data_IF_255574410155
#
_entry.id   IF_255574410155
#
_cell.length_a   1.000
_cell.length_b   1.000
_cell.length_c   1.000
_cell.angle_alpha   90.00
_cell.angle_beta   90.00
_cell.angle_gamma   90.00
#
_symmetry.space_group_name_H-M   'P 1'
#
loop_
_entity.id
_entity.type
_entity.pdbx_description
1 polymer ?
#
# COMPACT_ATOMS: atom_id res chain seq x y z
N UNK A 1 5.22 15.98 -0.25
CA UNK A 1 6.71 15.33 0.68
C UNK A 1 7.82 15.25 -0.70
N UNK A 2 8.77 15.75 -0.61
CA UNK A 2 10.11 16.03 -1.25
C UNK A 2 10.43 14.76 -1.08
N UNK A 3 10.77 14.13 -2.25
CA UNK A 3 11.77 12.84 -2.73
C UNK A 3 13.41 13.68 -2.23
N UNK A 4 13.48 11.80 -1.37
CA UNK A 4 15.30 12.33 -0.70
C UNK A 4 15.95 12.56 -2.60
N UNK A 5 17.26 12.89 -1.95
CA UNK A 5 18.07 13.63 -3.02
C UNK A 5 18.63 12.49 -3.72
N UNK A 6 18.60 12.44 -5.08
CA UNK A 6 18.94 11.60 -6.00
C UNK A 6 18.04 10.42 -6.54
N UNK A 7 16.51 10.66 -5.89
CA UNK A 7 15.29 9.53 -5.98
C UNK A 7 14.53 9.95 -7.37
N UNK A 8 14.39 11.62 -7.93
CA UNK A 8 13.70 11.75 -9.43
C UNK A 8 14.82 10.95 -10.11
N UNK A 9 15.97 10.70 -10.27
CA UNK A 9 17.25 10.59 -11.53
C UNK A 9 16.55 9.24 -11.34
N UNK A 10 16.15 8.28 -10.27
CA UNK A 10 16.11 6.95 -10.41
C UNK A 10 14.45 6.74 -10.44
N UNK A 11 13.63 7.68 -11.23
CA UNK A 11 12.64 7.93 -11.40
C UNK A 11 12.07 6.46 -12.43
N UNK A 12 11.45 5.68 -12.94
CA UNK A 12 11.20 5.20 -13.69
C UNK A 12 9.97 5.92 -14.97
N UNK A 13 8.84 6.46 -14.60
CA UNK A 13 8.38 7.04 -15.07
C UNK A 13 8.49 8.50 -15.98
N UNK A 14 8.67 8.43 -17.47
CA UNK A 14 8.18 9.50 -18.16
C UNK A 14 7.02 10.58 -17.67
N UNK A 15 7.97 11.26 -16.75
CA UNK A 15 6.84 12.53 -16.49
C UNK A 15 6.84 13.61 -17.94
N UNK A 16 7.33 13.50 -18.51
CA UNK A 16 7.31 14.59 -19.67
C UNK A 16 6.41 14.18 -20.90
N UNK A 17 6.26 12.89 -21.03
CA UNK A 17 5.50 12.45 -21.17
C UNK A 17 3.84 11.83 -20.77
N UNK A 18 4.08 11.25 -19.28
CA UNK A 18 2.61 10.95 -18.78
C UNK A 18 2.43 12.33 -17.25
N UNK A 19 1.92 13.22 -18.03
CA UNK A 19 2.35 14.98 -17.16
C UNK A 19 0.95 14.29 -15.77
N UNK A 20 0.06 13.84 -15.78
CA UNK A 20 -0.71 13.27 -14.98
C UNK A 20 0.14 12.65 -13.59
N UNK A 21 1.11 12.66 -13.99
CA UNK A 21 1.90 11.08 -12.46
C UNK A 21 2.84 12.33 -11.62
N UNK A 22 2.81 13.58 -12.35
CA UNK A 22 3.74 14.43 -11.90
C UNK A 22 3.65 14.94 -10.29
N UNK A 23 2.20 14.60 -9.68
CA UNK A 23 1.85 14.54 -8.29
C UNK A 23 1.68 13.61 -8.05
N UNK A 24 2.25 12.28 -8.67
CA UNK A 24 1.86 11.00 -7.63
C UNK A 24 3.47 10.13 -8.02
N UNK A 25 4.38 11.04 -7.50
CA UNK A 25 5.36 10.77 -7.66
C UNK A 25 6.24 9.13 -6.97
N UNK A 26 5.66 8.54 -5.95
CA UNK A 26 5.18 7.28 -5.16
C UNK A 26 4.41 6.28 -6.37
N UNK A 27 4.11 6.35 -7.56
CA UNK A 27 3.66 5.69 -8.25
C UNK A 27 4.31 5.57 -9.51
N UNK A 28 4.89 4.72 -10.48
CA UNK A 28 5.32 4.34 -11.67
C UNK A 28 4.09 4.51 -12.81
N UNK A 29 4.09 4.72 -13.41
CA UNK A 29 3.37 4.61 -15.00
C UNK A 29 3.36 2.85 -15.48
N UNK A 30 2.13 1.96 -15.30
CA UNK A 30 2.00 0.66 -15.76
C UNK A 30 3.20 0.34 -16.65
N UNK A 31 3.08 1.40 -18.16
CA UNK A 31 3.47 0.95 -19.08
C UNK A 31 5.16 1.53 -19.30
N UNK A 32 5.74 2.40 -18.48
CA UNK A 32 6.82 2.38 -18.40
C UNK A 32 7.67 1.36 -17.07
N UNK A 33 6.69 0.78 -16.36
CA UNK A 33 6.86 -0.18 -15.65
C UNK A 33 7.69 -1.50 -16.68
N UNK A 34 6.71 -1.92 -17.52
CA UNK A 34 6.33 -3.13 -18.18
C UNK A 34 7.73 -2.93 -19.08
N UNK A 35 8.29 -1.50 -20.01
CA UNK A 35 8.99 -1.18 -20.78
C UNK A 35 10.51 -1.31 -19.95
N UNK A 36 10.87 -0.98 -19.04
CA UNK A 36 11.93 -1.66 -17.95
C UNK A 36 11.71 -2.73 -17.40
N UNK A 37 10.43 -3.73 -17.43
CA UNK A 37 11.05 -5.20 -17.31
C UNK A 37 11.37 -5.92 -18.61
N UNK A 38 11.30 -5.31 -19.62
CA UNK A 38 11.51 -5.79 -21.07
C UNK A 38 13.03 -5.25 -21.56
N UNK A 39 13.62 -3.72 -21.30
CA UNK A 39 14.70 -3.50 -21.28
C UNK A 39 15.60 -3.44 -20.83
N UNK A 40 15.36 -3.60 -18.89
CA UNK A 40 16.41 -3.35 -17.97
C UNK A 40 16.66 -1.75 -17.91
N UNK A 41 16.23 -0.95 -18.63
CA UNK A 41 16.35 0.69 -18.59
C UNK A 41 15.41 1.13 -17.81
N UNK A 42 15.65 2.42 -16.98
CA UNK A 42 17.33 2.75 -16.45
C UNK A 42 18.40 1.97 -15.86
N UNK A 43 17.50 0.68 -15.31
CA UNK A 43 17.69 -0.23 -14.40
C UNK A 43 16.98 -1.46 -14.32
N UNK A 44 17.81 -2.53 -14.03
CA UNK A 44 17.18 -4.03 -13.91
C UNK A 44 16.11 -4.20 -12.56
N UNK A 45 14.52 -4.37 -12.96
CA UNK A 45 13.97 -4.59 -12.03
C UNK A 45 14.39 -6.31 -11.52
N UNK A 46 14.85 -6.51 -10.26
CA UNK A 46 14.82 -7.96 -9.91
C UNK A 46 14.13 -8.70 -8.80
N UNK A 47 12.96 -7.51 -8.26
CA UNK A 47 11.80 -8.47 -7.76
C UNK A 47 10.65 -7.53 -7.80
N UNK A 48 9.61 -8.45 -7.60
CA UNK A 48 8.53 -7.66 -7.53
C UNK A 48 7.35 -8.70 -6.29
N UNK A 49 6.86 -7.67 -5.39
CA UNK A 49 6.16 -7.75 -4.51
C UNK A 49 4.12 -7.29 -4.81
N UNK A 50 3.59 -8.35 -4.48
CA UNK A 50 2.18 -7.83 -5.29
C UNK A 50 1.54 -8.31 -4.15
N UNK A 51 0.34 -7.03 -3.84
CA UNK A 51 -0.24 -7.19 -2.54
C UNK A 51 -1.67 -7.03 -3.16
N UNK A 52 -2.49 -7.80 -2.52
CA UNK A 52 -3.77 -8.12 -2.43
C UNK A 52 -4.62 -8.08 -4.43
N UNK A 53 -3.84 -8.65 -5.21
CA UNK A 53 -3.94 -8.09 -6.64
C UNK A 53 -4.13 -9.42 -7.53
N UNK A 54 -4.72 -9.55 -8.30
CA UNK A 54 -4.94 -10.39 -9.42
C UNK A 54 -4.44 -9.63 -10.64
N UNK A 55 -3.24 -8.79 -10.89
CA UNK A 55 -2.77 -8.13 -11.66
C UNK A 55 -2.66 -8.63 -13.25
N UNK A 56 -2.19 -9.57 -13.36
CA UNK A 56 -1.74 -10.10 -14.18
C UNK A 56 -3.30 -10.51 -15.52
N UNK A 57 -4.33 -11.01 -14.75
CA UNK A 57 -5.75 -11.61 -15.25
C UNK A 57 -6.39 -10.38 -15.32
N UNK A 58 -6.30 -9.43 -14.48
CA UNK A 58 -6.93 -8.64 -14.54
C UNK A 58 -7.05 -6.92 -15.06
N UNK A 59 -5.88 -6.52 -14.72
CA UNK A 59 -5.17 -5.14 -14.35
C UNK A 59 -4.25 -4.69 -15.64
N UNK A 60 -3.62 -5.65 -16.48
CA UNK A 60 -2.69 -5.91 -17.05
C UNK A 60 -3.97 -5.38 -18.71
N UNK A 61 -4.89 -6.11 -18.85
CA UNK A 61 -5.85 -5.67 -19.63
C UNK A 61 -5.26 -6.53 -20.79
N UNK A 62 -4.86 -5.84 -22.22
CA UNK A 62 -5.02 -6.12 -23.90
C UNK A 62 -3.26 -6.47 -23.72
N UNK A 63 -2.53 -6.85 -22.43
CA UNK A 63 -0.86 -6.77 -22.57
C UNK A 63 -0.81 -8.08 -21.49
N UNK A 64 -1.32 -8.95 -20.63
CA UNK A 64 -1.57 -9.85 -19.94
C UNK A 64 -0.25 -11.11 -20.44
N UNK A 65 -0.44 -11.34 -21.48
CA UNK A 65 0.91 -12.12 -22.03
C UNK A 65 2.36 -11.66 -21.82
N UNK A 66 2.43 -10.30 -22.17
CA UNK A 66 3.39 -9.24 -22.21
C UNK A 66 4.00 -9.08 -20.53
N UNK A 67 3.12 -8.65 -19.65
CA UNK A 67 3.37 -8.76 -18.75
C UNK A 67 3.94 -10.13 -18.07
N UNK A 68 3.24 -11.29 -18.37
CA UNK A 68 3.56 -12.41 -16.94
C UNK A 68 4.88 -12.91 -17.73
N UNK A 69 5.41 -12.46 -19.19
CA UNK A 69 6.64 -13.08 -19.88
C UNK A 69 7.99 -12.19 -19.14
N UNK A 70 7.68 -10.71 -19.14
CA UNK A 70 8.31 -9.98 -18.38
C UNK A 70 8.61 -9.98 -17.28
N UNK A 71 7.58 -10.69 -15.91
CA UNK A 71 7.58 -10.40 -14.80
C UNK A 71 8.25 -11.99 -14.13
N UNK A 72 8.04 -12.80 -15.12
CA UNK A 72 8.71 -14.24 -15.12
C UNK A 72 10.66 -14.28 -15.35
N UNK A 73 10.84 -12.94 -15.58
CA UNK A 73 12.05 -12.93 -15.65
C UNK A 73 12.87 -12.70 -14.26
N UNK A 74 11.95 -12.10 -13.76
CA UNK A 74 12.69 -11.26 -11.87
C UNK A 74 13.18 -12.72 -11.42
N UNK A 75 13.79 -12.15 -10.61
CA UNK A 75 15.02 -12.73 -9.49
C UNK A 75 13.79 -13.41 -8.72
N UNK A 76 12.63 -12.72 -7.81
CA UNK A 76 12.34 -13.09 -6.72
C UNK A 76 10.91 -12.42 -7.04
N UNK A 77 9.77 -13.02 -6.83
CA UNK A 77 8.33 -12.79 -6.94
C UNK A 77 7.72 -13.04 -5.46
N UNK A 78 7.23 -12.26 -4.88
CA UNK A 78 6.58 -12.41 -3.76
C UNK A 78 4.96 -12.01 -4.03
N UNK A 79 3.86 -12.94 -3.53
CA UNK A 79 2.25 -12.18 -3.45
C UNK A 79 2.07 -12.67 -2.27
N UNK A 80 1.50 -11.51 -1.86
CA UNK A 80 0.87 -11.26 -0.36
C UNK A 80 -0.82 -11.10 -0.62
N UNK A 81 -1.58 -11.91 -0.68
CA UNK A 81 -3.06 -12.23 -1.07
C UNK A 81 -3.52 -13.10 0.28
N UNK A 82 -4.82 -13.15 -0.11
CA UNK A 82 -6.05 -13.35 0.75
C UNK A 82 -5.90 -15.04 0.12
N UNK A 83 -6.05 -15.30 -1.09
CA UNK A 83 -6.60 -15.95 -1.99
C UNK A 83 -4.98 -16.65 -2.89
N UNK A 84 -5.08 -17.22 -3.31
CA UNK A 84 -4.07 -18.12 -4.10
C UNK A 84 -4.54 -18.01 -5.82
N UNK A 85 -4.34 -16.83 -5.85
CA UNK A 85 -4.84 -15.74 -7.41
C UNK A 85 -3.96 -16.86 -8.77
N UNK A 86 -4.86 -16.53 -9.76
CA UNK A 86 -3.82 -17.09 -11.27
C UNK A 86 -2.30 -16.38 -10.85
N UNK A 87 -2.32 -15.04 -10.76
CA UNK A 87 -1.41 -14.38 -11.03
C UNK A 87 -0.50 -14.66 -9.54
N UNK A 88 -0.55 -15.24 -8.76
CA UNK A 88 0.25 -15.97 -7.53
C UNK A 88 0.92 -17.15 -8.04
N UNK A 89 -0.27 -17.80 -8.73
CA UNK A 89 0.29 -19.17 -8.74
C UNK A 89 1.22 -19.04 -10.07
N UNK A 90 0.92 -18.63 -11.28
CA UNK A 90 1.44 -17.97 -12.34
C UNK A 90 3.53 -17.63 -12.37
N UNK A 91 2.92 -17.06 -11.22
CA UNK A 91 4.59 -15.97 -10.88
C UNK A 91 5.43 -15.93 -10.00
N UNK A 92 4.62 -16.31 -8.29
CA UNK A 92 5.04 -16.26 -7.14
C UNK A 92 6.29 -17.55 -6.75
N UNK A 93 7.52 -17.01 -6.63
CA UNK A 93 8.62 -17.87 -5.54
C UNK A 93 7.26 -18.07 -4.08
N UNK A 94 7.04 -17.14 -3.41
CA UNK A 94 7.06 -16.73 -2.52
C UNK A 94 5.26 -16.41 -2.28
N UNK A 95 4.19 -17.38 -1.70
CA UNK A 95 3.12 -17.00 -1.25
C UNK A 95 2.91 -16.60 -0.07
N UNK A 96 2.52 -15.44 0.57
CA UNK A 96 2.46 -14.81 1.82
C UNK A 96 0.93 -14.38 2.12
N UNK A 97 0.19 -15.61 3.36
CA UNK A 97 -0.91 -15.75 3.00
C UNK A 97 -1.39 -14.38 3.89
N UNK A 98 -2.64 -13.78 3.87
CA UNK A 98 -3.13 -12.54 5.11
C UNK A 98 -4.52 -13.00 4.95
N UNK A 99 -4.08 -12.21 6.50
CA UNK A 99 -5.97 -12.30 7.05
C UNK A 99 -6.85 -11.59 6.35
N UNK A 100 -7.62 -11.46 6.54
CA UNK A 100 -9.21 -10.59 6.26
C UNK A 100 -9.50 -9.95 7.32
N UNK A 101 -10.72 -8.55 7.11
CA UNK A 101 -11.03 -8.36 7.89
C UNK A 101 -11.45 -9.08 9.60
N UNK A 102 -11.84 -8.33 10.46
CA UNK A 102 -12.13 -9.08 11.50
C UNK A 102 -11.30 -10.20 12.14
N UNK A 103 -10.12 -10.37 11.83
CA UNK A 103 -8.75 -11.33 12.02
C UNK A 103 -7.78 -10.83 12.70
N UNK A 104 -7.80 -9.95 12.40
CA UNK A 104 -6.48 -8.40 12.40
C UNK A 104 -7.28 -7.10 12.96
N UNK A 105 -6.52 -6.52 13.91
CA UNK A 105 -6.44 -5.59 14.18
C UNK A 105 -6.11 -4.07 13.38
N UNK A 106 -7.21 -3.40 12.93
CA UNK A 106 -6.57 -2.09 12.02
C UNK A 106 -7.90 -1.10 12.01
N UNK A 107 -7.11 -0.18 11.24
CA UNK A 107 -7.41 1.46 11.26
C UNK A 107 -8.09 1.79 9.96
N UNK A 108 -9.28 2.19 9.51
CA UNK A 108 -10.16 2.69 8.75
C UNK A 108 -9.88 4.72 8.57
N UNK A 109 -9.22 5.04 7.70
CA UNK A 109 -8.71 6.63 7.73
C UNK A 109 -9.56 7.07 6.54
N UNK A 110 -9.90 8.05 6.61
CA UNK A 110 -11.04 9.40 5.83
C UNK A 110 -9.83 8.85 4.49
N UNK A 111 -10.59 8.71 3.68
CA UNK A 111 -10.16 8.34 2.32
C UNK A 111 -10.54 9.12 1.16
N UNK A 112 -10.54 9.43 0.20
CA UNK A 112 -10.70 10.64 -1.07
C UNK A 112 -12.38 10.61 -1.32
N UNK A 113 -12.58 11.59 -0.77
CA UNK A 113 -14.75 12.44 -1.13
C UNK A 113 -15.57 11.39 -0.48
N UNK A 114 -14.75 9.89 0.53
CA UNK A 114 -15.88 9.53 1.20
C UNK A 114 -15.55 9.16 2.75
N UNK A 115 -15.36 8.41 3.41
CA UNK A 115 -15.17 9.09 4.71
C UNK A 115 -14.36 10.22 5.19
N UNK A 116 -13.98 11.58 4.69
CA UNK A 116 -12.91 12.67 4.95
C UNK A 116 -12.98 12.78 6.39
N UNK A 117 -14.09 12.41 7.21
CA UNK A 117 -14.39 13.06 8.30
C UNK A 117 -14.65 11.89 9.58
N UNK A 118 -14.14 10.43 9.26
CA UNK A 118 -14.48 9.39 9.98
C UNK A 118 -13.36 8.76 9.70
N UNK A 119 -12.65 8.44 11.56
CA UNK A 119 -12.15 7.40 12.08
C UNK A 119 -12.88 5.96 12.34
N UNK A 120 -12.25 4.63 12.08
CA UNK A 120 -13.17 3.89 12.75
C UNK A 120 -11.57 2.92 13.04
N UNK A 121 -12.14 2.31 14.05
CA UNK A 121 -11.07 0.92 14.38
C UNK A 121 -11.73 -0.83 13.89
N UNK A 122 -11.12 -1.84 13.26
CA UNK A 122 -11.74 -2.90 12.78
C UNK A 122 -10.56 -3.77 14.36
N UNK A 123 -11.39 -4.50 14.87
CA UNK A 123 -11.02 -5.49 16.01
C UNK A 123 -11.04 -6.51 15.65
N UNK A 124 -9.82 -7.21 16.06
CA UNK A 124 -9.54 -8.51 15.86
C UNK A 124 -10.86 -9.32 16.54
N UNK A 125 -11.21 -10.63 16.39
CA UNK A 125 -12.62 -11.18 17.10
C UNK A 125 -12.20 -12.37 16.82
N UNK A 126 -11.03 -12.86 16.17
CA UNK A 126 -10.87 -14.08 15.91
C UNK A 126 -9.20 -14.40 15.12
N UNK A 127 -8.83 -15.64 15.61
CA UNK A 127 -7.34 -16.06 15.02
C UNK A 127 -7.50 -16.91 14.13
N UNK A 128 -6.77 -17.02 12.52
CA UNK A 128 -6.94 -18.37 11.59
C UNK A 128 -5.70 -18.37 11.17
N UNK A 129 -4.98 -19.82 11.52
CA UNK A 129 -3.68 -20.75 11.11
C UNK A 129 -2.88 -19.40 11.61
N UNK A 130 -1.61 -19.74 10.73
CA UNK A 130 -0.50 -18.48 10.63
C UNK A 130 -0.78 -17.65 9.96
N UNK A 131 -1.83 -16.88 9.68
CA UNK A 131 -1.95 -15.93 8.83
C UNK A 131 -1.49 -14.57 9.59
N UNK A 132 -1.11 -13.55 8.87
CA UNK A 132 -0.76 -12.09 9.43
C UNK A 132 -1.70 -11.30 8.90
N UNK A 133 -1.78 -9.89 9.02
CA UNK A 133 -2.38 -8.84 8.08
C UNK A 133 -0.94 -7.98 7.38
N UNK A 134 -1.22 -7.76 6.53
CA UNK A 134 -0.19 -7.01 5.29
C UNK A 134 0.59 -5.68 6.30
N UNK A 135 0.06 -5.27 7.11
CA UNK A 135 0.65 -4.66 7.95
C UNK A 135 1.73 -5.00 9.02
N UNK A 136 1.19 -6.29 9.45
CA UNK A 136 2.46 -6.89 10.53
C UNK A 136 3.21 -7.58 9.45
N UNK A 137 3.08 -7.97 8.51
CA UNK A 137 4.34 -8.60 7.60
C UNK A 137 5.31 -7.33 7.12
N UNK A 138 4.53 -6.49 6.99
CA UNK A 138 5.61 -4.93 6.79
C UNK A 138 6.20 -4.58 8.02
N UNK A 139 5.92 -4.80 9.16
CA UNK A 139 6.36 -4.35 10.45
C UNK A 139 7.36 -5.65 10.49
N UNK A 140 7.75 -6.91 10.06
CA UNK A 140 8.46 -8.13 10.79
C UNK A 140 9.32 -7.77 9.29
N UNK A 141 9.40 -7.46 8.03
CA UNK A 141 10.06 -7.04 6.77
C UNK A 141 10.90 -6.09 7.00
N UNK A 142 10.20 -5.00 7.29
CA UNK A 142 10.73 -3.62 7.30
C UNK A 142 12.05 -3.51 9.02
N UNK A 143 11.39 -3.90 9.85
CA UNK A 143 12.40 -3.86 11.28
C UNK A 143 13.64 -4.93 10.71
N UNK A 144 13.65 -5.78 9.91
CA UNK A 144 14.36 -6.42 9.64
C UNK A 144 15.41 -5.39 8.31
N UNK A 145 15.08 -5.02 7.40
CA UNK A 145 15.57 -4.38 6.37
C UNK A 145 16.05 -3.25 6.95
N UNK A 146 15.09 -2.10 7.79
CA UNK A 146 15.90 -1.26 8.20
C UNK A 146 15.00 -0.75 9.51
N UNK A 147 15.96 -0.69 10.35
CA UNK A 147 14.79 -0.70 12.52
C UNK A 147 14.75 0.31 12.15
N UNK A 148 15.43 1.30 11.87
CA UNK A 148 15.32 2.97 12.41
C UNK A 148 14.03 3.39 11.23
N UNK A 149 13.50 3.44 9.98
CA UNK A 149 12.66 3.14 9.27
C UNK A 149 11.54 3.04 10.45
N UNK A 150 11.15 1.76 11.31
CA UNK A 150 10.21 1.17 11.75
C UNK A 150 10.37 1.39 12.97
N UNK A 151 10.11 2.57 13.91
CA UNK A 151 10.76 2.58 15.43
C UNK A 151 9.50 2.50 15.97
N UNK A 152 8.50 2.16 15.84
CA UNK A 152 7.32 1.36 16.42
C UNK A 152 7.53 0.00 16.77
N UNK A 153 7.42 -0.47 18.65
CA UNK A 153 7.20 -2.13 19.06
C UNK A 153 5.84 -2.64 18.21
N UNK A 154 4.92 -2.39 17.76
CA UNK A 154 3.92 -2.72 17.27
C UNK A 154 2.97 -1.86 16.28
N UNK A 155 1.96 -2.80 16.19
CA UNK A 155 1.06 -1.95 14.97
C UNK A 155 0.38 -1.11 15.91
N UNK A 156 0.01 -1.24 17.00
CA UNK A 156 -1.18 -0.59 17.68
C UNK A 156 0.01 0.89 18.11
N UNK A 157 1.48 0.97 18.17
CA UNK A 157 1.46 2.40 18.38
C UNK A 157 1.92 3.38 17.11
N UNK A 158 2.02 2.26 15.80
CA UNK A 158 2.02 2.63 14.54
C UNK A 158 0.56 3.83 14.22
N UNK A 159 -0.41 3.03 14.58
CA UNK A 159 -1.74 3.64 14.35
C UNK A 159 -1.69 4.34 15.24
N UNK A 160 -1.58 4.85 17.00
CA UNK A 160 -1.81 5.64 17.68
C UNK A 160 -0.68 6.61 17.30
N UNK A 161 0.77 6.68 16.70
CA UNK A 161 1.45 8.00 15.87
C UNK A 161 0.73 8.98 14.56
N UNK A 162 -0.17 7.50 13.87
CA UNK A 162 -1.14 8.18 13.19
C UNK A 162 -2.22 8.66 13.29
N UNK A 163 -2.75 8.33 14.46
CA UNK A 163 -3.81 9.34 14.65
C UNK A 163 -3.16 10.76 15.56
N UNK A 164 -2.32 10.76 16.14
CA UNK A 164 -1.71 11.55 16.60
C UNK A 164 -1.41 13.11 15.22
N UNK A 165 -0.60 12.06 14.19
CA UNK A 165 -0.07 13.09 12.70
C UNK A 165 -1.21 13.89 12.38
N UNK A 166 -2.51 13.02 12.68
CA UNK A 166 -3.82 13.37 12.11
C UNK A 166 -4.53 14.65 12.63
N UNK A 167 -3.91 14.84 13.69
CA UNK A 167 -3.90 16.24 14.76
C UNK A 167 -5.57 15.19 16.19
N UNK A 168 -5.39 14.31 16.20
CA UNK A 168 -6.46 13.41 17.13
C UNK A 168 -5.51 12.55 18.17
N UNK A 169 -5.94 13.48 19.22
CA UNK A 169 -5.30 13.14 20.69
C UNK A 169 -6.11 11.64 21.58
N UNK A 170 -5.65 10.80 20.85
CA UNK A 170 -6.67 9.41 21.06
C UNK A 170 -5.34 8.26 21.00
N UNK A 171 -5.11 7.36 21.50
CA UNK A 171 -4.66 6.00 21.66
C UNK A 171 -5.37 5.19 20.48
N UNK A 172 -4.84 4.08 19.71
CA UNK A 172 -5.60 3.24 19.16
C UNK A 172 -6.37 2.85 20.01
N UNK A 173 -5.83 2.13 21.23
CA UNK A 173 -6.76 1.42 22.39
C UNK A 173 -8.17 2.06 22.52
N UNK A 174 -8.25 3.72 22.89
CA UNK A 174 -9.61 4.18 22.64
C UNK A 174 -9.89 4.14 21.55
N UNK A 175 -9.70 4.24 19.98
CA UNK A 175 -10.61 4.11 19.30
C UNK A 175 -11.00 2.73 18.87
N UNK A 176 -10.24 1.38 19.64
CA UNK A 176 -10.92 0.04 19.99
C UNK A 176 -11.76 0.15 20.60
N UNK A 177 -11.67 0.98 21.67
CA UNK A 177 -13.24 0.75 22.41
C UNK A 177 -14.29 1.72 22.18
N UNK A 178 -13.98 3.40 21.41
CA UNK A 178 -15.22 3.49 20.92
C UNK A 178 -15.36 3.28 19.43
N UNK A 179 -14.62 2.31 18.95
CA UNK A 179 -14.91 2.03 17.81
C UNK A 179 -15.09 3.00 16.97
N UNK A 180 -15.10 4.25 16.87
CA UNK A 180 -15.49 5.36 15.68
C UNK A 180 -15.11 6.63 16.47
N UNK A 181 -14.41 7.53 15.70
CA UNK A 181 -14.57 8.83 15.92
C UNK A 181 -14.95 9.96 14.80
N UNK A 182 -15.49 10.75 14.85
CA UNK A 182 -16.04 11.72 13.81
C UNK A 182 -14.97 13.28 13.92
N UNK A 183 -14.24 13.69 13.31
CA UNK A 183 -13.45 14.66 13.04
C UNK A 183 -14.33 15.99 12.66
N UNK A 184 -13.91 17.02 13.24
CA UNK A 184 -14.66 18.44 12.95
C UNK A 184 -15.04 18.44 11.77
N UNK A 185 -16.32 18.39 11.20
CA UNK A 185 -16.97 18.58 9.73
C UNK A 185 -17.67 19.76 9.67
N UNK A 186 -17.15 20.66 8.62
CA UNK A 186 -18.27 21.95 8.10
C UNK A 186 -18.97 21.66 6.94
N UNK A 187 -20.36 21.63 7.30
CA UNK A 187 -21.07 21.25 5.99
C UNK A 187 -21.25 22.55 5.13
N UNK A 188 -20.72 22.41 3.59
CA UNK A 188 -21.30 23.61 3.05
C UNK A 188 -20.03 24.46 2.91
N UNK A 189 -18.65 23.95 2.98
CA UNK A 189 -17.66 24.97 3.74
C UNK A 189 -17.00 25.61 2.51
N UNK A 190 -17.12 25.11 1.13
CA UNK A 190 -16.97 25.69 0.10
C UNK A 190 -17.86 26.97 -0.29
N UNK A 191 -19.22 27.20 0.65
CA UNK A 191 -19.90 28.52 0.04
C UNK A 191 -19.23 29.45 1.48
N UNK A 192 -18.22 29.32 1.90
CA UNK A 192 -17.23 30.33 1.78
C UNK A 192 -15.90 30.86 1.90
N UNK A 193 -15.45 29.61 0.23
CA UNK A 193 -14.12 30.02 -0.36
C UNK A 193 -13.73 28.78 -1.13
N UNK A 194 -12.46 28.67 -1.65
CA UNK A 194 -11.85 27.46 -2.13
C UNK A 194 -11.75 26.65 -1.35
N UNK A 195 -12.14 25.72 -1.30
CA UNK A 195 -11.09 24.53 -0.35
C UNK A 195 -9.88 23.95 -0.52
N UNK A 196 -9.24 24.37 0.45
CA UNK A 196 -7.52 24.57 0.92
C UNK A 196 -7.20 23.21 1.82
#
# INVERSE_FOLDING_TARGET
QQLPPGMMEKQITDLEHYRGFQAAHVIAHPDCILNTLETDEPYPLKMAWFYATNGIANTTNAQGKRWFKALEKMEFNVCQDVFMTPTAMGLCDLFLPVTTFAKHDGMVLPHFGRNTHMVMAMNKVCEVGDCKSDLEIDFMVGKRLNPSAWPWDNVADFFTEQLHNGGVDMTFEDLQNDGWMQMPFEYRKYEKGLLR
#
